data_IF_981246156562
#
_entry.id   IF_981246156562
#
_cell.length_a   1.000
_cell.length_b   1.000
_cell.length_c   1.000
_cell.angle_alpha   90.00
_cell.angle_beta   90.00
_cell.angle_gamma   90.00
#
_symmetry.space_group_name_H-M   'P 1'
#
loop_
_entity.id
_entity.type
_entity.pdbx_description
1 polymer ?
#
# COMPACT_ATOMS: atom_id res chain seq x y z
N UNK A 1 6.05 10.99 10.78
CA UNK A 1 8.03 10.81 10.89
C UNK A 1 8.10 9.41 11.48
N UNK A 2 8.98 8.79 10.84
CA UNK A 2 9.96 7.78 11.05
C UNK A 2 10.41 7.58 11.84
N UNK A 3 10.89 6.82 12.71
CA UNK A 3 12.09 6.27 13.94
C UNK A 3 12.84 5.33 13.73
N UNK A 4 14.24 5.17 14.30
CA UNK A 4 15.20 4.31 14.33
C UNK A 4 16.60 4.55 14.08
N UNK A 5 17.07 3.49 14.66
CA UNK A 5 18.78 3.81 14.63
C UNK A 5 18.90 2.42 13.34
N UNK A 6 20.01 3.30 12.47
CA UNK A 6 20.25 2.32 11.26
C UNK A 6 21.77 2.25 11.25
N UNK A 7 22.05 0.71 10.88
CA UNK A 7 23.14 0.26 10.87
C UNK A 7 23.37 0.25 8.77
N UNK A 8 24.30 -0.02 8.42
CA UNK A 8 24.55 0.45 6.72
C UNK A 8 26.25 0.04 6.92
N UNK A 9 25.89 -1.25 5.83
CA UNK A 9 27.11 -1.63 5.28
C UNK A 9 27.29 -1.57 3.98
N UNK A 10 28.40 -1.41 3.33
CA UNK A 10 28.69 -1.16 2.00
C UNK A 10 29.67 -1.50 1.42
N UNK A 11 29.88 -2.85 0.41
CA UNK A 11 31.39 -3.34 -0.26
C UNK A 11 31.33 -3.64 -1.15
N UNK A 12 32.43 -3.51 -1.61
CA UNK A 12 32.34 -3.40 -3.23
C UNK A 12 33.88 -4.12 -3.52
N UNK A 13 33.30 -4.94 -4.79
CA UNK A 13 34.79 -5.52 -5.29
C UNK A 13 34.57 -6.13 -6.62
N UNK A 14 35.97 -7.01 -7.48
CA UNK A 14 35.95 -7.17 -8.82
C UNK A 14 36.84 -5.86 -9.27
N UNK A 15 36.47 -5.75 -10.61
CA UNK A 15 37.02 -5.00 -11.38
C UNK A 15 36.58 -3.28 -11.88
N UNK A 16 37.26 -2.84 -12.38
CA UNK A 16 36.92 -1.22 -12.84
C UNK A 16 35.30 -1.41 -13.57
N UNK A 17 35.68 -2.71 -14.54
CA UNK A 17 34.81 -2.52 -15.46
C UNK A 17 33.67 -3.61 -15.53
N UNK A 18 33.87 -4.27 -14.34
CA UNK A 18 33.19 -5.16 -13.71
C UNK A 18 32.63 -5.09 -12.46
N UNK A 19 32.56 -4.04 -11.78
CA UNK A 19 32.55 -4.23 -10.37
C UNK A 19 31.24 -4.89 -9.48
N UNK A 20 31.49 -5.27 -8.58
CA UNK A 20 29.97 -6.23 -7.58
C UNK A 20 30.43 -5.28 -6.48
N UNK A 21 29.01 -5.10 -5.81
CA UNK A 21 28.65 -4.74 -4.75
C UNK A 21 27.64 -5.33 -3.74
N UNK A 22 27.27 -5.07 -2.30
CA UNK A 22 26.61 -5.53 -1.42
C UNK A 22 26.85 -4.49 -0.58
N UNK A 23 25.49 -4.69 -0.57
CA UNK A 23 24.62 -3.17 0.70
C UNK A 23 24.03 -4.14 1.74
N UNK A 24 24.27 -3.45 3.23
CA UNK A 24 23.02 -3.92 4.08
C UNK A 24 22.68 -2.92 4.72
N UNK A 25 21.37 -2.80 4.90
CA UNK A 25 20.53 -2.03 5.96
C UNK A 25 20.15 -2.59 6.93
N UNK A 26 20.48 -2.13 8.38
CA UNK A 26 19.66 -2.66 9.11
C UNK A 26 18.95 -1.43 9.76
N UNK A 27 17.76 -1.48 10.28
CA UNK A 27 16.71 -0.78 11.09
C UNK A 27 16.33 -1.10 11.85
N UNK A 28 16.73 -0.75 13.35
CA UNK A 28 16.21 -1.20 14.47
C UNK A 28 15.58 -0.23 15.06
N UNK A 29 14.54 -0.59 16.04
CA UNK A 29 13.04 -0.27 16.53
C UNK A 29 12.75 0.68 15.88
N UNK A 30 12.41 0.43 14.68
CA UNK A 30 11.75 1.05 13.92
C UNK A 30 9.90 1.28 14.10
N UNK A 31 9.70 2.73 14.19
CA UNK A 31 8.35 3.38 14.62
C UNK A 31 7.85 4.38 13.46
N UNK A 32 6.60 4.54 13.33
CA UNK A 32 6.15 5.50 12.68
C UNK A 32 4.52 5.96 13.71
N UNK A 33 4.99 6.61 13.26
CA UNK A 33 3.43 7.40 14.49
C UNK A 33 3.71 6.74 15.75
N UNK A 34 2.24 6.24 16.43
CA UNK A 34 2.21 5.18 17.35
C UNK A 34 2.89 3.65 17.12
N UNK A 35 3.14 3.37 16.42
CA UNK A 35 3.26 1.80 15.58
C UNK A 35 4.67 1.95 15.56
N UNK A 36 4.83 0.73 16.56
CA UNK A 36 6.17 0.27 16.72
C UNK A 36 6.43 -1.05 16.02
N UNK A 37 7.06 -1.01 14.72
CA UNK A 37 7.13 -2.19 14.01
C UNK A 37 8.46 -2.87 13.94
N UNK A 38 8.91 -2.81 14.98
CA UNK A 38 10.45 -3.59 14.98
C UNK A 38 11.74 -3.27 14.35
N UNK A 39 11.79 -4.83 13.53
CA UNK A 39 13.10 -3.98 12.62
C UNK A 39 12.91 -4.23 10.98
N UNK A 40 13.54 -3.43 10.09
CA UNK A 40 13.67 -3.57 9.01
C UNK A 40 15.18 -3.80 8.24
N UNK A 41 15.44 -5.20 8.22
CA UNK A 41 16.39 -5.67 6.94
C UNK A 41 16.37 -5.40 5.20
N UNK A 42 17.41 -5.08 5.05
CA UNK A 42 17.60 -4.89 3.43
C UNK A 42 19.04 -5.68 3.01
N UNK A 43 19.00 -5.98 1.73
CA UNK A 43 20.11 -7.20 1.47
C UNK A 43 19.75 -6.26 0.10
N UNK A 44 21.09 -6.08 -0.49
CA UNK A 44 21.22 -5.06 -1.68
C UNK A 44 22.69 -5.97 -2.38
N UNK A 45 22.67 -6.79 -3.38
CA UNK A 45 23.75 -6.94 -4.50
C UNK A 45 23.51 -6.65 -6.01
N UNK A 46 24.75 -6.47 -6.71
CA UNK A 46 25.05 -6.08 -7.55
C UNK A 46 25.79 -7.36 -8.30
N UNK A 47 25.25 -7.64 -9.38
CA UNK A 47 26.00 -9.29 -9.41
C UNK A 47 25.45 -9.42 -11.16
N UNK A 48 26.16 -9.74 -12.30
CA UNK A 48 25.55 -10.06 -13.22
C UNK A 48 24.93 -8.58 -14.15
N UNK A 49 25.20 -7.55 -14.56
CA UNK A 49 24.30 -6.06 -14.77
C UNK A 49 23.32 -6.49 -14.03
N UNK A 50 22.76 -6.61 -12.55
CA UNK A 50 21.56 -6.62 -11.80
C UNK A 50 21.97 -6.12 -10.59
N UNK A 51 21.30 -4.86 -10.50
CA UNK A 51 20.51 -4.81 -9.60
C UNK A 51 19.59 -5.85 -8.14
N UNK A 52 20.11 -6.37 -7.42
CA UNK A 52 19.06 -7.02 -6.72
C UNK A 52 19.05 -6.33 -5.47
N UNK A 53 17.81 -6.08 -4.63
CA UNK A 53 17.57 -5.76 -3.41
C UNK A 53 16.63 -6.75 -3.01
N UNK A 54 16.74 -7.32 -1.48
CA UNK A 54 15.58 -7.91 -0.69
C UNK A 54 15.26 -7.09 0.28
N UNK A 55 14.26 -6.87 1.28
CA UNK A 55 13.70 -5.95 2.10
C UNK A 55 12.71 -6.91 3.04
N UNK A 56 13.42 -6.81 3.91
CA UNK A 56 12.27 -7.82 5.32
C UNK A 56 11.72 -6.75 6.43
N UNK A 57 10.04 -6.57 6.77
CA UNK A 57 9.73 -5.76 7.84
C UNK A 57 9.57 -7.01 8.72
N UNK A 58 9.94 -7.17 9.75
CA UNK A 58 9.98 -7.74 11.42
C UNK A 58 8.90 -7.13 11.97
N UNK A 59 7.83 -7.28 12.74
CA UNK A 59 6.95 -6.39 13.37
C UNK A 59 7.06 -7.30 15.04
N UNK A 60 7.51 -6.66 15.87
CA UNK A 60 7.19 -7.55 17.50
C UNK A 60 6.06 -7.16 17.50
N UNK A 61 5.20 -8.02 18.16
CA UNK A 61 3.47 -7.78 18.43
C UNK A 61 3.06 -8.43 19.81
N UNK A 62 3.70 -7.69 21.58
CA UNK A 62 3.90 -8.57 22.12
C UNK A 62 4.98 -9.47 22.70
N UNK A 63 4.84 -10.87 23.00
CA UNK A 63 6.11 -11.85 22.97
C UNK A 63 5.94 -12.58 21.71
N UNK A 64 4.70 -12.05 20.50
CA UNK A 64 5.30 -12.29 19.23
C UNK A 64 5.80 -11.65 18.35
N UNK A 65 6.76 -12.32 17.43
CA UNK A 65 7.41 -11.29 16.15
C UNK A 65 6.79 -12.44 14.80
N UNK A 66 6.59 -11.24 14.01
CA UNK A 66 6.21 -11.95 12.79
C UNK A 66 6.70 -11.34 11.26
N UNK A 67 7.31 -11.90 10.02
CA UNK A 67 7.67 -11.26 9.11
C UNK A 67 5.97 -10.94 8.69
N UNK A 68 6.18 -8.78 8.92
CA UNK A 68 5.51 -8.34 7.92
C UNK A 68 5.04 -8.12 6.31
N UNK A 69 6.60 -8.32 6.00
CA UNK A 69 6.90 -7.48 4.63
C UNK A 69 7.89 -8.28 3.98
N UNK A 70 7.86 -8.58 2.96
CA UNK A 70 8.81 -9.22 1.67
C UNK A 70 8.93 -8.58 0.61
N UNK A 71 9.79 -7.81 0.15
CA UNK A 71 10.12 -7.08 -1.31
C UNK A 71 11.22 -7.83 -1.60
N UNK A 72 11.09 -8.16 -2.92
CA UNK A 72 12.01 -8.38 -3.51
C UNK A 72 12.05 -7.16 -5.04
N UNK A 73 13.13 -7.18 -5.50
CA UNK A 73 13.00 -6.21 -6.39
C UNK A 73 14.70 -6.72 -7.20
N UNK A 74 14.48 -6.82 -9.04
CA UNK A 74 15.64 -6.74 -9.69
C UNK A 74 15.73 -5.87 -10.55
N UNK A 75 16.36 -5.12 -10.86
CA UNK A 75 16.71 -3.78 -11.69
C UNK A 75 18.25 -3.92 -12.56
N UNK A 76 17.94 -4.39 -13.75
CA UNK A 76 18.81 -4.31 -14.68
C UNK A 76 19.87 -2.37 -14.71
N UNK A 77 21.54 -3.22 -14.69
CA UNK A 77 21.80 -1.44 -14.37
C UNK A 77 22.07 -0.57 -16.00
N UNK A 78 20.65 -0.08 -15.78
CA UNK A 78 20.45 0.35 -17.33
C UNK A 78 21.49 1.76 -17.57
N UNK A 79 22.32 2.21 -16.39
CA UNK A 79 23.30 3.25 -16.91
C UNK A 79 24.46 2.48 -17.60
N UNK A 80 25.06 1.32 -17.73
CA UNK A 80 25.84 0.59 -18.44
C UNK A 80 25.49 0.74 -19.77
N UNK A 81 26.31 0.93 -20.65
CA UNK A 81 26.18 0.96 -22.07
C UNK A 81 25.74 -0.38 -22.46
N UNK A 82 26.29 -1.19 -22.12
CA UNK A 82 26.00 -2.51 -22.90
C UNK A 82 24.45 -2.93 -22.30
N UNK A 83 24.35 -3.08 -21.19
CA UNK A 83 22.87 -2.99 -20.60
C UNK A 83 22.11 -2.14 -21.43
N UNK A 84 22.40 -1.13 -21.86
CA UNK A 84 20.89 -0.44 -22.24
C UNK A 84 20.94 -1.01 -23.88
N UNK A 85 21.77 -1.49 -24.75
CA UNK A 85 21.89 -2.24 -25.67
C UNK A 85 20.90 -3.26 -25.68
N UNK A 86 20.83 -3.92 -24.56
CA UNK A 86 20.54 -5.51 -24.53
C UNK A 86 19.01 -5.13 -23.75
N UNK A 87 18.54 -4.03 -23.14
CA UNK A 87 17.21 -3.69 -22.53
C UNK A 87 17.38 -2.14 -23.19
N UNK A 88 16.05 -2.35 -23.90
CA UNK A 88 15.65 -0.79 -25.13
C UNK A 88 15.19 0.16 -23.93
N UNK A 89 14.80 -0.78 -22.99
CA UNK A 89 13.97 0.58 -21.94
C UNK A 89 14.55 -0.04 -20.59
N UNK A 90 14.78 1.16 -19.54
CA UNK A 90 14.64 0.74 -18.00
C UNK A 90 13.19 -0.01 -17.33
N UNK A 91 13.63 -1.28 -16.92
CA UNK A 91 12.70 -2.36 -16.46
C UNK A 91 12.94 -2.82 -14.97
N UNK A 92 11.91 -3.02 -14.42
CA UNK A 92 12.20 -3.40 -13.35
C UNK A 92 11.12 -4.63 -12.85
N UNK A 93 11.52 -6.00 -12.11
CA UNK A 93 10.79 -6.76 -11.56
C UNK A 93 10.81 -7.02 -10.23
N UNK A 94 9.68 -7.44 -9.96
CA UNK A 94 9.64 -7.69 -8.31
C UNK A 94 8.59 -8.48 -7.63
N UNK A 95 8.64 -8.58 -6.33
CA UNK A 95 7.44 -8.98 -5.98
C UNK A 95 7.50 -8.45 -4.03
N UNK A 96 5.94 -8.23 -4.23
CA UNK A 96 5.75 -7.45 -2.63
C UNK A 96 4.53 -8.59 -2.23
N UNK A 97 5.10 -9.48 -0.81
CA UNK A 97 4.29 -10.42 0.26
C UNK A 97 4.26 -8.81 1.07
N UNK A 98 3.02 -8.87 1.91
CA UNK A 98 2.34 -8.57 2.78
C UNK A 98 1.97 -9.67 3.86
N UNK A 99 2.19 -9.46 5.13
CA UNK A 99 1.45 -10.35 5.93
C UNK A 99 1.01 -9.29 7.04
N UNK A 100 -0.48 -9.36 7.37
CA UNK A 100 -0.68 -8.10 8.63
C UNK A 100 0.23 -7.22 8.29
N UNK A 101 -0.08 -6.16 7.69
CA UNK A 101 1.18 -5.18 7.47
C UNK A 101 -0.01 -4.07 7.75
N UNK A 102 0.62 -3.46 8.68
CA UNK A 102 -0.13 -1.60 9.45
C UNK A 102 -0.21 -0.85 8.20
N UNK A 103 -1.89 -0.94 7.99
CA UNK A 103 -1.87 0.46 6.80
C UNK A 103 -1.81 1.61 7.10
N UNK A 104 -1.64 2.11 8.47
CA UNK A 104 -1.32 3.40 8.22
C UNK A 104 -0.10 3.96 8.26
N UNK A 105 0.65 2.95 7.79
CA UNK A 105 2.24 3.30 6.90
C UNK A 105 1.64 3.91 5.49
N UNK A 106 0.53 3.64 5.23
CA UNK A 106 0.04 4.07 4.09
C UNK A 106 -0.88 5.54 4.02
N UNK A 107 -1.12 5.65 5.37
CA UNK A 107 -1.79 7.11 5.43
C UNK A 107 -1.12 8.09 4.85
N UNK A 108 0.07 8.62 4.44
CA UNK A 108 0.26 9.68 3.98
C UNK A 108 0.18 9.86 2.48
N UNK A 109 0.02 8.69 1.92
CA UNK A 109 0.21 8.81 0.24
C UNK A 109 -1.94 8.18 -0.46
N UNK A 110 -2.89 8.05 1.05
CA UNK A 110 -3.93 7.81 0.74
C UNK A 110 -4.63 9.16 1.14
N UNK A 111 -5.02 10.19 0.52
CA UNK A 111 -5.67 11.58 0.57
C UNK A 111 -6.98 11.46 0.35
N UNK A 112 -7.53 12.10 1.51
CA UNK A 112 -9.11 12.53 2.08
C UNK A 112 -9.05 11.28 3.62
N UNK A 113 -8.77 10.68 3.77
CA UNK A 113 -8.48 10.07 4.89
C UNK A 113 -7.03 10.37 5.97
N UNK A 114 -7.44 10.13 7.80
CA UNK A 114 -6.88 10.39 8.89
C UNK A 114 -6.99 9.11 9.86
N UNK A 115 -5.95 9.08 10.55
CA UNK A 115 -6.39 7.51 11.77
C UNK A 115 -6.20 6.75 11.53
N UNK A 116 -5.41 6.23 10.10
CA UNK A 116 -5.89 5.14 9.33
C UNK A 116 -4.96 3.75 10.53
N UNK A 117 -6.03 2.73 10.20
CA UNK A 117 -5.56 1.45 11.44
C UNK A 117 -6.21 0.59 10.49
N UNK A 118 -5.51 -0.45 11.10
CA UNK A 118 -6.21 -2.12 11.01
C UNK A 118 -4.37 -2.78 10.04
N UNK A 119 -5.10 -3.81 8.76
CA UNK A 119 -3.76 -4.81 8.65
C UNK A 119 -4.23 -5.09 7.28
N UNK A 120 -3.20 -5.25 6.18
CA UNK A 120 -3.31 -5.20 4.80
C UNK A 120 -2.56 -7.05 4.41
N UNK A 121 -2.85 -7.77 4.03
CA UNK A 121 -2.42 -8.84 3.70
C UNK A 121 -2.28 -8.89 1.88
N UNK A 122 -1.06 -8.95 1.61
CA UNK A 122 -1.09 -8.90 -0.13
C UNK A 122 -0.14 -9.65 -0.48
N UNK A 123 -0.28 -10.15 -1.92
CA UNK A 123 0.64 -11.13 -2.76
C UNK A 123 0.38 -10.27 -3.91
N UNK A 124 2.00 -9.79 -4.82
CA UNK A 124 1.60 -8.97 -5.77
C UNK A 124 2.57 -9.04 -6.23
N UNK A 125 3.42 -9.56 -7.81
CA UNK A 125 4.39 -9.65 -8.64
C UNK A 125 4.27 -8.22 -9.15
N UNK A 126 5.25 -7.40 -9.19
CA UNK A 126 5.82 -6.10 -10.31
C UNK A 126 6.58 -6.02 -11.51
N UNK A 127 6.14 -5.42 -12.58
CA UNK A 127 6.80 -5.89 -13.54
C UNK A 127 6.68 -4.81 -14.41
N UNK A 128 7.91 -4.33 -15.58
CA UNK A 128 7.34 -3.38 -16.50
C UNK A 128 8.23 -1.66 -15.93
N UNK A 129 7.90 -0.99 -16.98
CA UNK A 129 8.94 0.41 -17.09
C UNK A 129 8.21 0.97 -15.91
N UNK A 130 8.81 2.33 -15.52
CA UNK A 130 7.93 3.03 -14.53
C UNK A 130 7.19 3.65 -14.88
N UNK A 131 6.94 4.20 -16.57
CA UNK A 131 5.81 4.55 -17.25
C UNK A 131 4.34 3.57 -17.34
N UNK A 132 5.04 2.05 -17.83
CA UNK A 132 4.14 1.19 -18.16
C UNK A 132 4.13 -0.08 -17.06
N UNK A 133 4.01 0.42 -15.59
CA UNK A 133 3.72 -0.65 -15.08
C UNK A 133 2.37 -1.39 -14.93
N UNK A 134 3.26 -3.02 -14.57
CA UNK A 134 1.81 -3.73 -14.99
C UNK A 134 2.42 -4.89 -13.44
N UNK A 135 1.29 -4.94 -12.85
CA UNK A 135 1.09 -5.47 -11.64
C UNK A 135 0.36 -6.80 -11.53
N UNK A 136 0.62 -7.65 -10.68
CA UNK A 136 -0.55 -9.20 -10.67
C UNK A 136 -0.43 -9.19 -8.96
N UNK A 137 -1.54 -9.35 -8.28
CA UNK A 137 -1.73 -10.36 -7.09
C UNK A 137 -3.20 -9.87 -6.51
N UNK A 138 -2.88 -10.12 -5.51
CA UNK A 138 -4.26 -10.05 -4.56
C UNK A 138 -3.95 -9.30 -3.41
N UNK A 139 -5.01 -9.01 -2.67
CA UNK A 139 -5.00 -7.99 -1.30
C UNK A 139 -5.96 -8.29 -0.62
N UNK A 140 -5.81 -8.32 0.49
CA UNK A 140 -7.00 -8.07 1.78
C UNK A 140 -7.23 -7.44 3.11
N UNK A 141 -7.89 -6.17 3.24
CA UNK A 141 -8.30 -5.56 4.46
C UNK A 141 -9.33 -6.20 5.25
N UNK A 142 -7.56 -6.39 6.54
CA UNK A 142 -8.62 -6.79 7.90
C UNK A 142 -9.02 -5.36 9.07
N UNK A 143 -10.22 -5.45 9.66
CA UNK A 143 -10.13 -4.45 11.06
C UNK A 143 -9.55 -2.93 10.30
N UNK A 144 -9.51 -2.57 9.44
CA UNK A 144 -8.92 -1.28 8.88
C UNK A 144 -10.21 -0.11 9.40
N UNK A 145 -9.66 0.86 10.07
CA UNK A 145 -10.91 1.95 10.40
C UNK A 145 -10.07 3.07 10.30
N UNK A 146 -10.67 4.15 9.70
CA UNK A 146 -10.49 5.25 9.21
C UNK A 146 -11.29 6.60 8.88
N UNK A 147 -10.42 7.37 9.64
CA UNK A 147 -11.48 8.65 9.84
C UNK A 147 -12.13 9.51 8.47
N UNK A 148 -12.85 9.97 7.97
CA UNK A 148 -12.95 10.11 6.57
C UNK A 148 -12.91 11.97 6.67
N UNK A 149 -11.43 12.89 6.19
CA UNK A 149 -11.58 14.20 6.67
C UNK A 149 -12.93 15.03 6.40
N UNK A 150 -13.38 14.45 5.08
CA UNK A 150 -14.93 15.45 4.65
C UNK A 150 -15.84 15.73 5.68
N UNK A 151 -15.97 14.63 6.11
CA UNK A 151 -17.26 14.31 7.15
C UNK A 151 -16.81 13.99 8.41
N UNK A 152 -15.57 13.96 8.80
CA UNK A 152 -14.71 13.88 10.43
C UNK A 152 -15.38 12.29 10.85
N UNK A 153 -15.75 11.62 10.14
CA UNK A 153 -16.50 10.47 11.17
C UNK A 153 -15.55 9.13 10.81
N UNK A 154 -15.57 7.94 11.34
CA UNK A 154 -14.93 7.02 11.30
C UNK A 154 -15.71 5.65 10.67
N UNK A 155 -15.16 5.34 10.10
CA UNK A 155 -15.86 4.07 9.13
C UNK A 155 -15.05 2.70 9.60
N UNK A 156 -15.14 1.55 9.59
CA UNK A 156 -14.89 0.03 9.83
C UNK A 156 -14.74 -0.52 7.94
N UNK A 157 -13.90 -0.98 7.94
CA UNK A 157 -13.70 -1.31 6.39
C UNK A 157 -13.26 -2.63 6.99
N UNK A 158 -13.50 -3.93 5.51
CA UNK A 158 -13.20 -4.99 5.34
C UNK A 158 -13.18 -5.02 3.94
N UNK A 159 -12.27 -6.00 3.20
CA UNK A 159 -12.10 -5.95 1.92
C UNK A 159 -11.10 -6.64 1.23
N UNK A 160 -11.73 -7.53 0.16
CA UNK A 160 -10.88 -8.01 -0.90
C UNK A 160 -10.52 -7.53 -2.25
N UNK A 161 -9.75 -7.64 -2.87
CA UNK A 161 -9.36 -7.50 -4.54
C UNK A 161 -8.14 -8.13 -5.28
N UNK A 162 -7.90 -7.67 -6.48
CA UNK A 162 -7.01 -8.34 -7.17
C UNK A 162 -6.14 -7.09 -7.85
N UNK A 163 -5.36 -7.19 -8.19
CA UNK A 163 -4.33 -6.31 -9.14
C UNK A 163 -3.89 -6.85 -10.50
N UNK A 164 -4.47 -6.29 -11.58
CA UNK A 164 -4.07 -6.74 -12.53
C UNK A 164 -3.65 -5.82 -14.09
N UNK A 165 -2.62 -5.85 -14.26
CA UNK A 165 -1.75 -4.88 -15.06
C UNK A 165 -2.28 -3.14 -13.79
N UNK A 166 -3.21 -2.19 -14.51
CA UNK A 166 -3.27 -0.84 -14.21
C UNK A 166 -4.43 -0.85 -13.69
N UNK A 167 -5.35 -1.81 -13.31
CA UNK A 167 -6.54 -2.49 -12.88
C UNK A 167 -6.64 -2.81 -11.67
N UNK A 168 -7.17 -1.76 -10.18
CA UNK A 168 -7.50 -2.87 -9.34
C UNK A 168 -8.85 -3.31 -9.15
N UNK A 169 -9.28 -4.51 -8.73
CA UNK A 169 -10.63 -4.78 -8.91
C UNK A 169 -10.75 -5.00 -7.51
N UNK A 170 -12.08 -4.35 -7.05
CA UNK A 170 -12.77 -4.30 -5.58
C UNK A 170 -13.70 -5.49 -5.90
N UNK A 171 -13.88 -7.05 -5.35
CA UNK A 171 -14.02 -7.70 -4.97
C UNK A 171 -15.23 -8.15 -4.39
N UNK A 172 -15.11 -7.45 -2.92
CA UNK A 172 -15.82 -7.45 -2.48
C UNK A 172 -14.89 -6.24 -0.70
N UNK A 173 -15.88 -5.21 -0.87
CA UNK A 173 -15.74 -4.13 0.48
C UNK A 173 -16.52 -3.84 1.17
N UNK A 174 -16.67 -3.77 2.36
CA UNK A 174 -17.57 -3.89 2.95
C UNK A 174 -17.42 -2.06 3.85
N UNK A 175 -18.12 -1.72 4.11
CA UNK A 175 -17.91 -0.44 4.65
C UNK A 175 -19.07 0.05 5.90
N UNK A 176 -18.68 0.00 7.44
CA UNK A 176 -19.64 0.43 8.36
C UNK A 176 -19.53 2.00 8.58
N UNK A 177 -20.36 2.40 9.23
CA UNK A 177 -20.03 3.48 10.44
C UNK A 177 -20.28 3.02 11.58
N UNK A 178 -19.36 3.96 12.47
CA UNK A 178 -19.06 3.89 13.53
C UNK A 178 -21.08 3.59 14.01
N UNK A 179 -20.84 1.93 15.36
CA UNK A 179 -22.30 1.88 15.84
C UNK A 179 -22.55 3.26 16.99
N UNK A 180 -21.92 3.93 17.43
CA UNK A 180 -22.17 5.07 18.01
C UNK A 180 -22.80 6.45 17.63
N UNK A 181 -22.44 6.01 16.06
CA UNK A 181 -22.72 7.54 15.04
C UNK A 181 -24.25 7.08 14.48
N UNK A 182 -24.27 5.35 13.55
CA UNK A 182 -25.22 4.69 13.22
C UNK A 182 -24.93 3.56 13.12
N UNK A 183 -25.68 2.64 14.06
CA UNK A 183 -25.36 1.00 13.79
C UNK A 183 -25.96 0.23 12.70
N UNK A 184 -27.06 1.40 12.01
CA UNK A 184 -27.48 0.22 10.73
C UNK A 184 -26.83 0.86 9.51
N UNK A 185 -25.36 1.27 9.86
CA UNK A 185 -25.06 2.29 8.61
C UNK A 185 -23.97 1.13 7.72
N UNK A 186 -24.01 0.14 6.95
CA UNK A 186 -23.59 -0.44 6.30
C UNK A 186 -23.25 -0.82 4.68
N UNK A 187 -22.61 -0.68 3.57
CA UNK A 187 -22.30 -0.42 2.65
C UNK A 187 -21.18 -1.57 1.75
N UNK A 188 -21.86 -2.35 0.78
CA UNK A 188 -21.08 -3.14 0.31
C UNK A 188 -20.72 -2.28 -1.27
N UNK A 189 -19.19 -2.32 -1.64
CA UNK A 189 -19.37 -1.93 -2.34
C UNK A 189 -18.57 -2.94 -3.60
N UNK A 190 -18.18 -2.92 -4.70
CA UNK A 190 -17.52 -3.76 -5.79
C UNK A 190 -17.10 -3.00 -7.04
N UNK A 191 -16.42 -3.10 -7.55
CA UNK A 191 -16.02 -1.92 -8.69
C UNK A 191 -14.42 -2.51 -9.12
N UNK A 192 -13.94 -1.34 -9.95
CA UNK A 192 -12.35 -1.09 -10.60
C UNK A 192 -11.99 0.11 -10.41
N UNK A 193 -10.61 0.13 -10.27
CA UNK A 193 -9.75 1.84 -9.91
C UNK A 193 -8.97 1.55 -10.84
N UNK A 194 -8.80 2.16 -11.97
CA UNK A 194 -8.38 2.53 -12.86
C UNK A 194 -6.97 2.99 -12.70
N UNK A 195 -5.81 3.09 -13.11
CA UNK A 195 -4.45 3.38 -12.80
C UNK A 195 -4.16 3.90 -14.21
N UNK A 196 -3.30 4.89 -13.82
CA UNK A 196 -2.29 6.00 -15.20
C UNK A 196 -0.95 5.78 -14.49
N UNK A 197 0.11 5.41 -14.58
CA UNK A 197 1.26 5.02 -14.10
C UNK A 197 1.26 4.46 -12.66
N UNK A 198 1.17 5.40 -11.48
CA UNK A 198 1.24 5.36 -10.25
C UNK A 198 -0.01 6.09 -9.27
N UNK A 199 -0.65 6.60 -10.20
CA UNK A 199 -1.95 7.70 -10.00
C UNK A 199 -3.22 6.77 -10.30
N UNK A 200 -4.25 7.37 -9.43
CA UNK A 200 -5.78 7.00 -9.86
C UNK A 200 -6.06 8.37 -10.99
N UNK A 201 -6.48 7.24 -11.52
CA UNK A 201 -6.98 8.13 -13.04
C UNK A 201 -8.66 7.88 -12.62
N UNK A 202 -9.53 7.08 -12.84
CA UNK A 202 -11.05 6.88 -12.67
C UNK A 202 -11.26 5.73 -11.77
N UNK A 203 -12.86 5.80 -11.51
CA UNK A 203 -13.39 4.89 -10.77
C UNK A 203 -14.78 4.38 -11.40
N UNK A 204 -14.94 3.01 -11.15
CA UNK A 204 -16.06 2.37 -11.50
C UNK A 204 -16.71 1.69 -10.46
N UNK A 205 -18.21 1.98 -9.86
CA UNK A 205 -18.31 1.36 -8.40
C UNK A 205 -19.66 1.20 -8.19
N UNK A 206 -20.15 -0.21 -8.04
CA UNK A 206 -21.03 -0.62 -7.75
C UNK A 206 -21.27 -0.48 -6.42
N UNK A 207 -22.24 0.35 -5.15
CA UNK A 207 -22.42 0.60 -4.13
C UNK A 207 -23.82 0.45 -3.97
N UNK A 208 -24.45 -0.54 -2.88
CA UNK A 208 -25.25 -1.35 -2.36
C UNK A 208 -25.04 -1.07 -0.81
N UNK A 209 -26.33 -0.41 -0.49
CA UNK A 209 -26.85 -0.05 1.33
C UNK A 209 -26.87 1.11 1.65
N UNK A 210 -27.00 1.45 3.12
CA UNK A 210 -26.89 2.60 3.46
C UNK A 210 -25.87 3.41 4.01
N UNK A 211 -25.32 4.53 4.23
CA UNK A 211 -23.92 5.51 5.09
C UNK A 211 -24.65 6.48 5.48
N UNK A 212 -24.27 6.44 7.00
CA UNK A 212 -24.62 8.26 7.28
C UNK A 212 -23.17 8.94 7.19
N UNK A 213 -23.52 9.84 6.26
CA UNK A 213 -22.01 10.57 6.07
C UNK A 213 -22.24 12.27 6.35
N UNK A 214 -23.25 12.48 6.52
CA UNK A 214 -23.37 13.85 7.54
C UNK A 214 -24.11 13.74 9.11
N UNK A 215 -23.82 14.21 9.49
CA UNK A 215 -24.88 14.28 10.89
C UNK A 215 -24.45 15.92 11.82
N UNK A 216 -24.82 16.06 12.73
CA UNK A 216 -24.97 17.34 12.97
C UNK A 216 -23.79 18.12 13.26
N UNK A 217 -22.42 17.42 13.10
CA UNK A 217 -21.50 17.94 13.29
C UNK A 217 -21.04 18.64 11.55
N UNK A 218 -21.50 18.22 10.63
CA UNK A 218 -21.68 18.85 9.28
C UNK A 218 -20.48 18.09 8.49
N UNK A 219 -20.92 18.23 6.92
CA UNK A 219 -20.46 18.13 5.86
C UNK A 219 -19.50 19.21 5.28
N UNK A 220 -17.60 19.32 5.69
CA UNK A 220 -16.62 20.06 5.69
C UNK A 220 -17.16 21.05 4.90
N UNK A 221 -16.52 21.74 3.93
CA UNK A 221 -16.37 23.32 3.39
C UNK A 221 -17.75 23.46 2.59
N UNK A 222 -18.34 22.50 2.50
CA UNK A 222 -20.38 22.74 1.80
C UNK A 222 -21.34 23.65 2.66
N UNK A 223 -20.73 23.71 3.98
CA UNK A 223 -21.79 24.19 5.10
C UNK A 223 -23.11 23.62 5.53
N UNK A 224 -23.31 22.19 4.99
CA UNK A 224 -24.67 21.57 4.81
C UNK A 224 -24.27 21.08 6.21
N UNK A 225 -25.37 20.92 7.11
CA UNK A 225 -25.58 20.31 8.58
C UNK A 225 -27.02 19.49 7.99
N UNK A 226 -26.88 18.54 9.50
CA UNK A 226 -28.20 17.59 9.49
C UNK A 226 -27.96 16.11 9.14
N UNK A 227 -28.85 15.20 9.42
CA UNK A 227 -28.88 13.85 9.15
C UNK A 227 -28.97 13.77 7.40
N UNK A 228 -27.89 13.37 7.25
CA UNK A 228 -27.78 12.77 5.70
C UNK A 228 -27.30 11.10 5.55
N UNK A 229 -28.29 10.39 5.44
CA UNK A 229 -27.99 8.80 4.74
C UNK A 229 -28.64 8.82 3.58
N UNK A 230 -26.95 8.03 2.52
CA UNK A 230 -27.24 8.05 1.46
C UNK A 230 -27.34 6.51 0.96
N UNK A 231 -28.36 6.12 0.13
CA UNK A 231 -28.73 5.10 -0.21
C UNK A 231 -28.49 5.18 -1.96
N UNK A 232 -27.34 4.21 -2.28
CA UNK A 232 -27.56 4.07 -3.87
C UNK A 232 -28.70 3.19 -4.66
N UNK A 233 -29.37 4.45 -5.73
CA UNK A 233 -30.51 3.68 -6.33
C UNK A 233 -29.85 2.68 -7.28
N UNK A 234 -30.17 1.52 -7.23
CA UNK A 234 -29.80 0.92 -8.71
C UNK A 234 -31.13 1.27 -9.41
N UNK A 235 -30.43 1.56 -10.76
CA UNK A 235 -31.17 1.64 -12.02
C UNK A 235 -31.49 0.23 -12.48
N UNK A 236 -32.73 -0.19 -12.63
CA UNK A 236 -33.18 -1.29 -12.98
C UNK A 236 -32.70 -1.62 -14.48
#
# INVERSE_FOLDING_TARGET
TFYGSVDFSFFVYGTRDNPNSEIEIFIKDFRYKDLQAGEIECFGKVEDDMIKLNSVLVINAGEMSYNAMDISVSIPMWFKPDVKIRYREPYVTGKVRLFRFPVAIFEPIIGGVSELKGDITADVDFSGTLDKPNFKGKFSLQNCIFKFNQNRKYYLVYGSGRVDSNVVYVDDLNLWNNPDDYGDGEVQIKGKVYLDGFSVSSGDFKINGKLLVVDKEGFGATGIYGRVITRPINEK
#
